data_IF_342877111952
#
_entry.id   IF_342877111952
#
_cell.length_a   1.000
_cell.length_b   1.000
_cell.length_c   1.000
_cell.angle_alpha   90.00
_cell.angle_beta   90.00
_cell.angle_gamma   90.00
#
_symmetry.space_group_name_H-M   'P 1'
#
loop_
_entity.id
_entity.type
_entity.pdbx_description
1 polymer ?
#
# COMPACT_ATOMS: atom_id res chain seq x y z
N UNK A 1 48.79 0.35 -17.10
CA UNK A 1 47.15 0.52 -17.94
C UNK A 1 45.98 -0.33 -16.66
N UNK A 2 45.07 0.11 -15.82
CA UNK A 2 44.21 -0.16 -14.82
C UNK A 2 42.87 0.16 -15.87
N UNK A 3 41.83 -0.73 -16.43
CA UNK A 3 40.91 -0.88 -16.56
C UNK A 3 39.88 -0.67 -15.94
N UNK A 4 39.43 0.51 -15.20
CA UNK A 4 38.14 0.28 -14.30
C UNK A 4 37.05 0.18 -14.77
N UNK A 5 36.29 -1.39 -15.24
CA UNK A 5 35.16 -1.53 -15.01
C UNK A 5 34.05 -0.80 -13.75
N UNK A 6 33.24 0.36 -14.55
CA UNK A 6 32.49 0.59 -13.66
C UNK A 6 31.28 -0.19 -13.54
N UNK A 7 30.69 -0.64 -12.59
CA UNK A 7 29.33 -1.26 -12.41
C UNK A 7 28.32 -0.02 -12.57
N UNK A 8 27.47 -0.21 -13.41
CA UNK A 8 26.62 0.80 -13.46
C UNK A 8 25.54 -0.45 -12.91
N UNK A 9 25.44 -0.28 -11.81
CA UNK A 9 24.31 -0.10 -10.69
C UNK A 9 22.53 0.29 -11.84
N UNK A 10 21.95 -0.67 -12.46
CA UNK A 10 20.57 -0.44 -13.18
C UNK A 10 19.82 -0.56 -11.91
N UNK A 11 19.49 0.53 -10.89
CA UNK A 11 17.91 0.82 -10.45
C UNK A 11 16.82 0.87 -11.25
N UNK A 12 16.39 -0.02 -11.56
CA UNK A 12 15.43 -0.37 -12.25
C UNK A 12 14.40 0.41 -11.20
N UNK A 13 13.51 2.23 -11.84
CA UNK A 13 12.49 2.62 -10.53
C UNK A 13 11.75 2.02 -11.78
N UNK A 14 10.96 0.97 -10.96
CA UNK A 14 9.10 1.05 -11.84
C UNK A 14 8.25 1.89 -11.70
N UNK A 15 7.82 2.78 -12.41
CA UNK A 15 6.70 3.30 -12.48
C UNK A 15 5.53 2.61 -12.39
N UNK A 16 4.52 2.93 -11.38
CA UNK A 16 3.01 2.02 -11.12
C UNK A 16 2.23 2.79 -12.18
N UNK A 17 1.29 2.24 -13.39
CA UNK A 17 0.63 2.90 -14.09
C UNK A 17 -0.88 3.09 -12.96
N UNK A 18 -0.79 3.79 -13.20
CA UNK A 18 -2.63 4.42 -12.58
C UNK A 18 -3.69 3.50 -14.21
N UNK A 19 -4.49 3.23 -13.48
CA UNK A 19 -5.50 2.33 -14.46
C UNK A 19 -6.95 3.17 -14.53
N UNK A 20 -7.25 4.01 -15.18
CA UNK A 20 -8.87 4.79 -14.64
C UNK A 20 -9.75 3.54 -15.30
N UNK A 21 -10.29 3.28 -14.27
CA UNK A 21 -11.92 2.70 -14.10
C UNK A 21 -12.87 3.38 -13.51
N UNK A 22 -13.66 3.95 -13.66
CA UNK A 22 -14.52 5.12 -13.14
C UNK A 22 -15.48 4.37 -12.00
N UNK A 23 -16.14 3.05 -12.15
CA UNK A 23 -16.65 2.55 -11.36
C UNK A 23 -15.86 1.69 -10.27
N UNK A 24 -14.96 1.69 -10.26
CA UNK A 24 -13.83 0.35 -9.66
C UNK A 24 -13.40 2.27 -8.73
N UNK A 25 -12.72 3.00 -9.20
CA UNK A 25 -11.80 3.74 -8.43
C UNK A 25 -13.38 4.35 -7.77
N UNK A 26 -14.51 4.82 -8.03
CA UNK A 26 -15.47 5.07 -6.93
C UNK A 26 -15.64 4.11 -6.22
N UNK A 27 -15.64 3.06 -6.22
CA UNK A 27 -15.73 2.22 -5.34
C UNK A 27 -14.85 2.29 -3.97
N UNK A 28 -13.63 2.08 -4.74
CA UNK A 28 -12.20 2.38 -3.50
C UNK A 28 -11.99 3.77 -2.83
N UNK A 29 -12.70 4.88 -3.40
CA UNK A 29 -12.78 6.27 -2.98
C UNK A 29 -13.68 5.99 -1.91
N UNK A 30 -14.95 5.68 -2.03
CA UNK A 30 -15.89 5.32 -1.09
C UNK A 30 -16.16 4.60 0.37
N UNK A 31 -14.84 3.34 -0.16
CA UNK A 31 -14.66 2.53 1.10
C UNK A 31 -13.15 2.77 1.74
N UNK A 32 -12.43 4.04 1.11
CA UNK A 32 -11.56 4.64 2.32
C UNK A 32 -12.16 5.59 2.77
N UNK A 33 -12.82 6.14 2.23
CA UNK A 33 -13.62 7.51 3.16
C UNK A 33 -14.01 7.30 4.15
N UNK A 34 -14.99 5.63 4.60
CA UNK A 34 -15.60 5.58 5.65
C UNK A 34 -14.36 5.32 6.82
N UNK A 35 -13.47 4.52 6.24
CA UNK A 35 -12.34 4.44 6.87
C UNK A 35 -11.51 5.50 7.78
N UNK A 36 -11.19 6.25 6.28
CA UNK A 36 -10.81 7.73 7.05
C UNK A 36 -11.64 8.59 8.05
N UNK A 37 -12.94 8.84 7.68
CA UNK A 37 -13.52 9.03 9.23
C UNK A 37 -13.69 8.82 9.74
N UNK A 38 -12.63 7.54 10.28
CA UNK A 38 -12.89 7.01 11.92
C UNK A 38 -11.44 7.18 12.17
N UNK A 39 -10.54 7.53 11.48
CA UNK A 39 -8.62 7.48 11.42
C UNK A 39 -9.02 9.18 12.36
N UNK A 40 -7.51 9.11 12.88
CA UNK A 40 -7.06 10.37 13.25
C UNK A 40 -6.86 11.76 12.32
N UNK A 41 -6.65 11.07 11.46
CA UNK A 41 -6.51 11.99 10.40
C UNK A 41 -7.83 12.43 9.44
N UNK A 42 -9.12 11.98 9.87
CA UNK A 42 -10.37 12.52 9.17
C UNK A 42 -10.59 13.84 8.89
N UNK A 43 -9.71 14.64 9.33
CA UNK A 43 -10.05 16.26 9.26
C UNK A 43 -9.87 16.49 7.62
N UNK A 44 -8.86 15.76 6.93
CA UNK A 44 -8.12 16.06 5.89
C UNK A 44 -8.33 15.24 4.88
N UNK A 45 -9.98 14.61 4.96
CA UNK A 45 -10.29 13.68 3.89
C UNK A 45 -10.03 13.67 2.63
N UNK A 46 -10.74 15.12 2.28
CA UNK A 46 -10.19 15.86 1.21
C UNK A 46 -8.73 15.90 0.63
N UNK A 47 -7.98 15.67 1.41
CA UNK A 47 -6.49 15.57 0.88
C UNK A 47 -6.23 14.14 0.50
N UNK A 48 -6.94 13.22 0.64
CA UNK A 48 -6.39 11.80 0.50
C UNK A 48 -6.20 11.90 -1.07
N UNK A 49 -5.69 11.15 -1.45
CA UNK A 49 -5.28 10.71 -3.19
C UNK A 49 -5.12 9.22 -3.06
N UNK A 50 -6.32 8.71 -3.57
CA UNK A 50 -6.34 7.32 -3.31
C UNK A 50 -6.45 6.82 -5.47
N UNK A 51 -5.76 5.91 -5.62
CA UNK A 51 -5.13 5.54 -7.24
C UNK A 51 -5.64 3.89 -7.15
N UNK A 52 -6.00 3.58 -8.21
CA UNK A 52 -5.38 2.02 -9.06
C UNK A 52 -4.75 2.01 -9.58
N UNK A 53 -4.15 0.87 -9.52
CA UNK A 53 -2.97 0.57 -10.04
C UNK A 53 -2.90 -0.39 -10.36
N UNK A 54 -1.80 -1.04 -11.44
CA UNK A 54 -1.75 -2.31 -11.60
C UNK A 54 -0.21 -2.53 -11.52
N UNK A 55 0.51 -3.09 -10.26
CA UNK A 55 1.34 -3.59 -9.59
C UNK A 55 2.38 -4.59 -10.73
N UNK A 56 3.51 -4.34 -10.96
CA UNK A 56 4.39 -5.13 -11.21
C UNK A 56 4.09 -6.75 -10.30
N UNK A 57 4.27 -6.70 -9.50
CA UNK A 57 4.04 -8.10 -8.58
C UNK A 57 2.33 -8.07 -7.96
N UNK A 58 1.86 -9.48 -8.27
CA UNK A 58 0.19 -9.78 -8.34
C UNK A 58 0.17 -10.67 -6.92
N UNK A 59 1.42 -9.96 -5.77
CA UNK A 59 1.06 -10.20 -4.54
C UNK A 59 0.89 -9.22 -3.56
N UNK A 60 1.54 -7.76 -4.21
CA UNK A 60 1.13 -6.13 -3.76
C UNK A 60 -0.38 -6.18 -4.52
N UNK A 61 -1.42 -5.61 -2.68
CA UNK A 61 -2.70 -5.47 -2.82
C UNK A 61 -2.96 -4.16 -2.63
N UNK A 62 -1.98 -3.40 -1.79
CA UNK A 62 -1.93 -1.71 -1.74
C UNK A 62 -0.48 -1.33 -1.25
N UNK A 63 -0.63 0.29 -1.40
CA UNK A 63 0.71 0.72 -0.54
C UNK A 63 0.52 1.82 -0.30
N UNK A 64 1.01 2.04 0.65
CA UNK A 64 0.52 3.84 1.31
C UNK A 64 2.48 4.33 0.47
N UNK A 65 2.15 5.62 0.03
CA UNK A 65 4.08 5.93 0.06
C UNK A 65 3.44 7.43 0.90
N UNK A 66 2.85 7.69 1.94
CA UNK A 66 2.86 8.74 3.04
C UNK A 66 1.70 10.13 1.93
N UNK A 67 2.17 11.24 2.92
CA UNK A 67 1.27 12.37 2.41
C UNK A 67 -0.22 11.99 1.72
N UNK A 68 -0.66 10.94 2.81
CA UNK A 68 -2.22 10.61 1.89
C UNK A 68 -2.50 9.96 0.93
N UNK A 69 -1.12 9.48 0.00
CA UNK A 69 -1.16 8.91 -1.03
C UNK A 69 -1.07 7.51 -0.92
N UNK A 70 -2.49 6.36 -1.35
CA UNK A 70 -2.74 5.48 -1.51
C UNK A 70 -2.92 4.70 -2.38
N UNK A 71 -2.31 3.68 -2.81
CA UNK A 71 -2.25 2.93 -4.06
C UNK A 71 -3.20 1.62 -3.92
N UNK A 72 -4.33 1.20 -4.35
CA UNK A 72 -4.72 -0.07 -4.34
C UNK A 72 -4.79 -0.76 -6.07
N UNK A 73 -4.32 -2.38 -6.18
CA UNK A 73 -4.41 -3.31 -7.11
C UNK A 73 -5.42 -2.86 -7.50
N UNK A 74 -5.42 -3.15 -8.80
CA UNK A 74 -6.81 -2.79 -9.85
C UNK A 74 -7.79 -4.17 -9.90
N UNK A 75 -6.40 -5.37 -9.88
CA UNK A 75 -7.13 -6.54 -10.03
C UNK A 75 -7.95 -6.69 -8.54
N UNK A 76 -7.21 -6.07 -7.24
CA UNK A 76 -8.25 -6.62 -6.35
C UNK A 76 -9.42 -5.60 -6.04
N UNK A 77 -9.34 -4.23 -6.46
CA UNK A 77 -10.69 -3.69 -6.90
C UNK A 77 -11.83 -4.25 -7.56
N UNK A 78 -11.04 -4.70 -9.00
CA UNK A 78 -12.05 -5.00 -9.46
C UNK A 78 -13.11 -6.34 -8.99
N UNK A 79 -11.87 -7.42 -8.33
CA UNK A 79 -12.61 -8.59 -7.72
C UNK A 79 -13.71 -7.93 -6.34
N UNK A 80 -13.43 -6.79 -5.90
CA UNK A 80 -14.01 -6.53 -4.83
C UNK A 80 -15.67 -5.93 -5.39
N UNK A 81 -15.56 -5.34 -6.34
CA UNK A 81 -17.10 -4.52 -6.91
C UNK A 81 -17.62 -6.29 -7.49
N UNK A 82 -17.44 -7.58 -8.47
CA UNK A 82 -17.99 -8.37 -8.23
C UNK A 82 -18.15 -9.66 -6.86
N UNK A 83 -17.84 -9.62 -5.83
CA UNK A 83 -17.30 -10.62 -4.84
C UNK A 83 -17.53 -9.76 -3.39
N UNK A 84 -18.04 -10.54 -2.43
CA UNK A 84 -18.60 -10.11 -1.32
C UNK A 84 -17.05 -10.22 -0.87
N UNK A 85 -16.26 -11.46 -0.96
CA UNK A 85 -15.35 -11.33 -0.07
C UNK A 85 -13.95 -10.41 -0.19
N UNK A 86 -13.98 -10.63 -1.65
CA UNK A 86 -12.94 -9.41 -1.82
C UNK A 86 -12.98 -7.99 -1.78
N UNK A 87 -14.53 -7.81 -1.60
CA UNK A 87 -14.57 -6.52 -1.11
C UNK A 87 -14.43 -6.57 0.47
N UNK A 88 -14.40 -7.05 1.04
CA UNK A 88 -13.89 -7.76 2.70
C UNK A 88 -12.81 -7.32 2.72
N UNK A 89 -11.34 -8.34 1.63
CA UNK A 89 -10.11 -7.73 1.89
C UNK A 89 -9.85 -6.46 0.94
N UNK A 90 -10.52 -5.68 0.08
CA UNK A 90 -10.13 -4.37 0.07
C UNK A 90 -10.19 -3.37 1.45
N UNK A 91 -11.21 -3.50 2.12
CA UNK A 91 -11.43 -2.94 3.23
C UNK A 91 -10.04 -2.69 4.08
N UNK A 92 -9.65 -4.36 4.23
CA UNK A 92 -8.25 -4.80 5.35
C UNK A 92 -7.38 -4.14 4.55
N UNK A 93 -7.39 -4.27 3.01
CA UNK A 93 -6.19 -3.59 2.51
C UNK A 93 -5.90 -2.29 2.85
N UNK A 94 -7.27 -1.50 2.58
CA UNK A 94 -7.53 0.13 2.58
C UNK A 94 -6.82 0.92 4.11
N UNK A 95 -7.59 -0.48 5.10
CA UNK A 95 -7.51 0.23 6.44
C UNK A 95 -5.87 0.55 7.32
N UNK A 96 -5.10 -1.34 6.52
CA UNK A 96 -3.95 -1.45 6.86
C UNK A 96 -3.18 -0.17 6.32
N UNK A 97 -3.50 0.74 5.01
CA UNK A 97 -2.34 1.33 4.17
C UNK A 97 -2.86 3.21 4.48
N UNK A 98 -3.89 2.99 5.07
CA UNK A 98 -4.52 4.39 5.83
C UNK A 98 -3.87 4.52 7.11
N UNK A 99 -3.58 3.13 7.86
CA UNK A 99 -2.68 3.17 9.21
C UNK A 99 -1.36 3.28 9.15
N UNK A 100 -0.58 2.91 7.70
CA UNK A 100 0.87 2.86 7.38
C UNK A 100 1.01 4.59 7.15
N UNK A 101 0.01 5.32 6.51
CA UNK A 101 0.09 6.94 6.67
C UNK A 101 -0.42 7.77 7.68
N UNK A 102 -0.98 7.47 8.57
CA UNK A 102 -1.65 8.05 9.76
C UNK A 102 -0.21 7.81 10.93
N UNK A 103 0.31 6.49 10.72
CA UNK A 103 1.58 6.23 11.52
C UNK A 103 2.83 7.04 10.91
N UNK A 104 2.93 7.53 9.98
CA UNK A 104 4.23 8.12 9.47
C UNK A 104 4.89 7.23 8.93
N UNK A 105 4.61 5.88 8.48
CA UNK A 105 5.87 4.93 8.71
C UNK A 105 6.21 5.27 6.88
N UNK A 106 5.76 5.87 6.22
CA UNK A 106 6.19 6.15 4.91
C UNK A 106 7.47 7.38 5.00
N UNK A 107 6.78 8.57 5.54
CA UNK A 107 8.23 9.58 6.13
C UNK A 107 9.47 9.39 6.91
N UNK A 108 8.76 8.31 7.46
CA UNK A 108 10.13 7.71 8.84
C UNK A 108 11.21 7.26 7.52
N UNK A 109 10.84 5.86 6.79
CA UNK A 109 11.50 5.64 5.64
C UNK A 109 12.44 6.21 5.10
N UNK A 110 11.58 7.35 4.47
CA UNK A 110 12.54 8.55 3.77
C UNK A 110 13.78 9.35 4.60
N UNK A 111 13.83 9.54 5.49
CA UNK A 111 14.38 10.35 6.38
C UNK A 111 15.93 9.19 6.61
N UNK A 112 16.01 8.25 6.91
CA UNK A 112 16.90 7.39 7.09
C UNK A 112 17.72 6.96 5.83
N UNK A 113 17.02 7.15 4.39
CA UNK A 113 17.44 7.00 3.06
C UNK A 113 18.39 8.52 2.87
N UNK A 114 17.86 9.66 3.23
CA UNK A 114 18.00 11.08 3.01
C UNK A 114 19.66 10.95 3.76
N UNK A 115 19.72 10.55 4.96
CA UNK A 115 21.32 10.94 5.40
C UNK A 115 22.26 10.65 5.02
N UNK A 116 22.27 9.69 4.02
CA UNK A 116 23.46 8.63 3.24
C UNK A 116 24.07 8.92 1.56
N UNK A 117 23.40 10.21 1.09
CA UNK A 117 23.35 10.36 -0.17
C UNK A 117 23.47 12.30 -0.49
N UNK A 118 24.75 12.80 -1.39
CA UNK A 118 24.76 14.13 -1.64
C UNK A 118 23.94 14.58 -2.63
N UNK A 119 23.16 13.98 -3.14
CA UNK A 119 21.81 14.04 -3.99
C UNK A 119 20.34 14.05 -3.66
N UNK A 120 20.15 14.39 -2.04
CA UNK A 120 18.37 14.53 -1.98
C UNK A 120 18.23 15.20 -2.17
N UNK A 121 17.49 15.91 -3.54
CA UNK A 121 16.64 16.66 -3.84
C UNK A 121 15.18 16.79 -3.64
N UNK A 122 14.69 17.77 -2.58
CA UNK A 122 13.47 17.90 -1.89
C UNK A 122 12.78 17.96 -3.08
N UNK A 123 12.04 16.46 -3.42
CA UNK A 123 10.88 17.08 -4.77
C UNK A 123 10.24 18.11 -3.98
N UNK A 124 9.63 19.07 -4.47
CA UNK A 124 8.68 20.00 -4.72
C UNK A 124 7.04 19.41 -4.82
N UNK A 125 6.29 19.98 -4.10
CA UNK A 125 5.11 19.78 -4.32
C UNK A 125 4.24 20.25 -5.74
N UNK A 126 4.56 20.05 -6.94
CA UNK A 126 4.38 20.76 -8.06
C UNK A 126 4.09 20.23 -9.53
N UNK A 127 3.95 18.69 -9.04
CA UNK A 127 3.74 17.81 -10.49
C UNK A 127 2.62 16.99 -10.13
N UNK A 128 1.36 17.77 -10.60
CA UNK A 128 0.05 17.36 -10.33
C UNK A 128 0.44 16.18 -12.02
N UNK A 129 0.50 15.34 -12.51
CA UNK A 129 0.82 15.15 -13.73
C UNK A 129 1.29 13.96 -14.04
N UNK A 130 2.03 13.57 -13.41
CA UNK A 130 3.00 12.61 -13.26
C UNK A 130 2.85 11.72 -12.12
N UNK A 131 2.84 9.94 -12.86
CA UNK A 131 2.71 8.91 -11.80
C UNK A 131 4.01 9.53 -10.51
N UNK A 132 4.07 9.06 -9.31
CA UNK A 132 5.33 9.43 -8.97
C UNK A 132 6.19 8.18 -8.86
N UNK A 133 7.38 7.90 -8.89
CA UNK A 133 8.07 6.83 -9.15
C UNK A 133 8.09 6.36 -7.71
N UNK A 134 7.77 5.49 -7.57
CA UNK A 134 7.03 4.66 -5.89
C UNK A 134 8.19 3.48 -6.18
N UNK A 135 9.00 3.29 -5.44
CA UNK A 135 9.73 1.89 -5.08
C UNK A 135 8.74 1.28 -4.06
N UNK A 136 8.74 0.29 -3.85
CA UNK A 136 7.77 -1.07 -3.49
C UNK A 136 8.48 -0.93 -2.01
N UNK A 137 7.95 -0.34 -1.33
CA UNK A 137 8.81 -0.43 -0.24
C UNK A 137 8.22 -1.36 1.37
N UNK A 138 9.44 -2.50 1.86
CA UNK A 138 9.14 -3.41 2.73
C UNK A 138 9.33 -2.41 3.87
N UNK A 139 8.24 -2.44 4.88
CA UNK A 139 8.32 -2.16 6.31
C UNK A 139 8.86 -3.21 6.88
N UNK A 140 9.41 -2.62 8.44
CA UNK A 140 9.74 -3.37 9.40
C UNK A 140 8.76 -4.25 10.41
N UNK A 141 8.53 -5.49 10.57
CA UNK A 141 7.61 -6.57 10.91
C UNK A 141 7.08 -5.43 12.33
N UNK A 142 7.67 -4.50 13.16
CA UNK A 142 7.09 -3.90 13.98
C UNK A 142 6.12 -2.58 13.40
N UNK A 143 6.26 -2.13 12.52
CA UNK A 143 5.19 -1.41 11.51
C UNK A 143 4.26 -1.77 11.08
N UNK A 144 4.73 -2.90 10.62
CA UNK A 144 3.32 -4.00 9.76
C UNK A 144 2.40 -4.57 10.80
N UNK A 145 2.67 -5.00 12.25
CA UNK A 145 1.83 -5.30 13.08
C UNK A 145 1.65 -3.62 13.61
N UNK A 146 2.20 -2.41 14.00
CA UNK A 146 1.64 -1.13 14.49
C UNK A 146 0.15 -1.30 13.32
N UNK A 147 0.15 -1.00 12.02
CA UNK A 147 -0.40 -0.80 10.94
C UNK A 147 -1.50 -1.99 10.95
N UNK A 148 -1.51 -3.04 11.04
CA UNK A 148 -2.40 -3.88 11.65
C UNK A 148 -3.26 -3.74 12.91
N UNK A 149 -2.39 -3.52 13.83
CA UNK A 149 -3.38 -3.09 15.14
C UNK A 149 -4.20 -1.99 15.05
N UNK A 150 -3.36 -1.44 14.50
CA UNK A 150 -4.18 0.30 13.53
C UNK A 150 -5.89 0.17 13.18
N UNK A 151 -5.47 -0.46 11.96
CA UNK A 151 -5.84 -1.09 11.15
C UNK A 151 -7.28 -1.66 11.81
N UNK A 152 -7.22 -2.79 12.41
CA UNK A 152 -8.40 -3.39 13.17
C UNK A 152 -8.60 -2.06 14.39
N UNK A 153 -8.47 -0.80 14.29
CA UNK A 153 -9.30 -0.60 15.63
C UNK A 153 -9.86 0.59 14.77
N UNK A 154 -10.14 0.93 13.53
CA UNK A 154 -10.49 1.51 12.31
C UNK A 154 -12.05 0.55 11.99
N UNK A 155 -11.44 -0.50 11.91
CA UNK A 155 -12.36 -1.76 11.64
C UNK A 155 -13.67 -1.19 12.42
N UNK A 156 -13.00 -1.37 14.40
CA UNK A 156 -13.90 -1.57 14.75
C UNK A 156 -14.76 -0.75 15.62
N UNK A 157 -14.29 0.85 15.11
CA UNK A 157 -14.67 2.35 15.02
C UNK A 157 -15.85 2.03 13.80
N UNK A 158 -15.70 1.32 12.76
CA UNK A 158 -16.90 1.53 11.88
C UNK A 158 -17.84 0.31 12.22
N UNK A 159 -18.11 -0.57 13.44
CA UNK A 159 -18.58 -1.61 13.85
C UNK A 159 -18.63 -2.69 12.91
N UNK A 160 -17.69 -2.76 11.98
CA UNK A 160 -17.12 -4.59 11.19
C UNK A 160 -16.72 -5.42 12.33
N UNK A 161 -17.15 -6.35 12.03
CA UNK A 161 -17.13 -7.93 12.30
C UNK A 161 -15.32 -7.86 12.67
N UNK A 162 -15.02 -8.34 13.62
CA UNK A 162 -13.19 -8.61 13.62
C UNK A 162 -12.99 -10.07 13.43
N UNK A 163 -14.31 -10.83 13.14
CA UNK A 163 -13.65 -12.05 12.89
C UNK A 163 -13.63 -12.37 11.25
N UNK A 164 -13.70 -11.52 10.93
CA UNK A 164 -13.75 -11.46 9.10
C UNK A 164 -12.25 -10.76 8.99
N UNK A 165 -11.25 -10.02 9.71
CA UNK A 165 -10.29 -9.50 10.06
C UNK A 165 -9.13 -10.87 10.16
N UNK A 166 -9.57 -11.37 11.32
CA UNK A 166 -8.84 -12.73 11.15
C UNK A 166 -9.04 -13.69 10.46
N UNK A 167 -9.98 -14.18 9.44
CA UNK A 167 -9.85 -15.03 8.70
C UNK A 167 -9.35 -14.46 7.34
N UNK A 168 -9.56 -13.18 6.65
CA UNK A 168 -8.60 -12.90 6.13
C UNK A 168 -6.80 -13.20 6.57
N UNK A 169 -6.48 -12.56 7.16
CA UNK A 169 -5.27 -13.16 7.93
C UNK A 169 -4.85 -14.53 7.90
N UNK A 170 -5.66 -15.20 8.51
CA UNK A 170 -5.25 -16.75 8.47
C UNK A 170 -5.38 -17.35 6.73
N UNK A 171 -5.91 -16.67 6.03
CA UNK A 171 -5.98 -17.17 4.51
C UNK A 171 -4.57 -17.03 4.00
N UNK A 172 -4.41 -15.69 4.58
CA UNK A 172 -2.34 -15.22 4.08
C UNK A 172 -1.74 -16.45 4.27
N UNK A 173 -1.49 -16.42 5.34
CA UNK A 173 -0.77 -17.09 6.28
C UNK A 173 -0.76 -18.73 5.47
N UNK A 174 -2.02 -19.38 5.62
CA UNK A 174 -1.86 -20.95 5.01
C UNK A 174 -1.40 -20.81 3.32
N UNK A 175 -1.56 -19.28 2.32
CA UNK A 175 -1.14 -19.56 1.18
C UNK A 175 0.10 -19.52 1.47
N UNK A 176 0.94 -18.53 2.20
CA UNK A 176 2.22 -18.48 2.61
C UNK A 176 3.39 -20.35 2.97
N UNK A 177 2.55 -20.70 3.35
CA UNK A 177 2.67 -21.99 3.71
C UNK A 177 2.88 -23.26 2.38
N UNK A 178 1.25 -23.00 1.84
CA UNK A 178 1.18 -23.72 0.56
C UNK A 178 2.40 -23.45 -0.25
N UNK A 179 2.69 -22.06 -0.82
CA UNK A 179 3.76 -21.54 -1.59
C UNK A 179 5.39 -22.37 -0.97
N UNK A 180 5.32 -22.47 0.18
CA UNK A 180 7.03 -23.44 0.83
C UNK A 180 7.03 -24.59 0.38
N UNK A 181 6.02 -25.39 0.56
CA UNK A 181 5.64 -26.21 0.39
C UNK A 181 5.91 -26.97 -1.37
N UNK A 182 5.17 -25.97 -1.93
CA UNK A 182 5.18 -26.54 -3.48
C UNK A 182 7.03 -25.76 -4.21
N UNK A 183 7.57 -25.13 -3.19
CA UNK A 183 9.01 -24.74 -3.93
C UNK A 183 9.89 -25.45 -3.31
N UNK A 184 9.69 -26.81 -2.49
CA UNK A 184 10.41 -27.81 -2.16
C UNK A 184 10.68 -29.12 -2.86
N UNK A 185 9.75 -29.00 -4.07
CA UNK A 185 10.04 -30.25 -4.79
C UNK A 185 11.28 -30.20 -5.69
N UNK A 186 12.36 -31.06 -5.69
CA UNK A 186 13.79 -30.68 -6.56
C UNK A 186 13.70 -30.59 -8.02
#
# INVERSE_FOLDING_TARGET
MVSQFGLIACSSQATIPTVSDDSVEALVRSEAAKIISVSEDKQHLSEYHIFVSDFPRKDVLGMSVGNRRIYISHELAKLASERPFHLWLLRQTLAHEIAHDTAGHARQSSGASLARGPFARSVSNTDIGLPPRVTLRNYSAEKEVEADAKGLQYWAKLGWDYRIWVRILQNFEKQKLYRRCSSSDP
#
